data_IF_749770121767
#
_entry.id   IF_749770121767
#
_cell.length_a   1.000
_cell.length_b   1.000
_cell.length_c   1.000
_cell.angle_alpha   90.00
_cell.angle_beta   90.00
_cell.angle_gamma   90.00
#
_symmetry.space_group_name_H-M   'P 1'
#
loop_
_entity.id
_entity.type
_entity.pdbx_description
1 polymer ?
#
# COMPACT_ATOMS: atom_id res chain seq x y z
N UNK A 1 33.53 49.64 13.29
CA UNK A 1 34.65 49.23 12.26
C UNK A 1 33.86 47.83 12.66
N UNK A 2 33.18 47.31 12.22
CA UNK A 2 33.68 46.10 10.97
C UNK A 2 33.54 44.69 11.70
N UNK A 3 32.53 44.12 11.38
CA UNK A 3 32.33 42.37 11.16
C UNK A 3 33.03 41.55 12.06
N UNK A 4 32.52 40.00 12.08
CA UNK A 4 32.30 39.31 11.08
C UNK A 4 31.12 38.39 11.87
N UNK A 5 30.28 37.92 11.30
CA UNK A 5 29.51 36.60 11.39
C UNK A 5 30.46 35.39 11.15
N UNK A 6 30.51 34.41 12.03
CA UNK A 6 30.81 32.84 10.98
C UNK A 6 30.01 31.54 11.33
N UNK A 7 29.17 31.28 10.30
CA UNK A 7 28.42 30.42 10.19
C UNK A 7 28.70 29.18 9.80
N UNK A 8 29.10 28.24 10.61
CA UNK A 8 29.39 26.78 10.51
C UNK A 8 28.19 26.06 10.15
N UNK A 9 28.01 25.65 8.94
CA UNK A 9 27.61 24.59 8.49
C UNK A 9 27.69 23.10 9.02
N UNK A 10 26.94 22.89 9.62
CA UNK A 10 27.09 21.23 10.27
C UNK A 10 27.13 20.66 8.78
N UNK A 11 28.72 19.29 8.85
CA UNK A 11 28.54 18.26 8.02
C UNK A 11 27.69 17.52 7.82
N UNK A 12 27.19 16.71 6.50
CA UNK A 12 26.38 15.95 5.90
C UNK A 12 27.03 14.75 6.88
N UNK A 13 27.26 14.51 7.73
CA UNK A 13 27.87 13.04 7.94
C UNK A 13 26.74 12.47 9.04
N UNK A 14 25.66 12.52 8.85
CA UNK A 14 24.67 11.54 9.90
C UNK A 14 23.20 11.55 9.28
N UNK A 15 23.70 10.73 8.06
CA UNK A 15 22.25 9.94 7.69
C UNK A 15 22.77 8.72 7.06
N UNK A 16 23.61 7.71 7.00
CA UNK A 16 24.29 6.75 6.42
C UNK A 16 23.85 5.27 7.40
N UNK A 17 23.61 5.91 8.57
CA UNK A 17 23.64 4.58 9.87
C UNK A 17 22.12 3.61 9.82
N UNK A 18 20.90 4.51 9.50
CA UNK A 18 19.63 3.53 9.37
C UNK A 18 19.61 2.88 8.53
N UNK A 19 20.35 1.83 7.51
CA UNK A 19 20.05 0.71 6.90
C UNK A 19 20.11 -0.49 7.55
N UNK A 20 20.96 -1.00 8.30
CA UNK A 20 21.09 -1.84 9.64
C UNK A 20 20.08 -2.05 10.05
N UNK A 21 18.77 -3.10 9.58
CA UNK A 21 18.15 -4.36 10.29
C UNK A 21 17.76 -5.22 9.12
N UNK A 22 18.81 -5.85 8.62
CA UNK A 22 18.79 -7.24 7.72
C UNK A 22 17.26 -7.98 7.91
N UNK A 23 16.60 -7.44 6.66
CA UNK A 23 15.32 -8.45 6.07
C UNK A 23 15.99 -10.07 5.86
N UNK A 24 15.35 -10.76 6.32
CA UNK A 24 15.90 -12.10 6.24
C UNK A 24 15.20 -12.66 4.80
N UNK A 25 16.71 -13.44 3.91
CA UNK A 25 16.97 -14.62 3.20
C UNK A 25 15.60 -14.73 2.33
N UNK A 26 15.61 -13.55 1.23
CA UNK A 26 14.04 -13.98 0.47
C UNK A 26 14.60 -14.97 -0.78
N UNK A 27 14.39 -16.59 0.11
CA UNK A 27 14.26 -17.66 -0.89
C UNK A 27 12.90 -17.82 -1.24
N UNK A 28 12.28 -17.24 -1.84
CA UNK A 28 11.38 -17.96 -2.81
C UNK A 28 11.94 -19.18 -3.53
N UNK A 29 11.09 -20.06 -2.71
CA UNK A 29 11.91 -21.27 -4.14
C UNK A 29 10.52 -21.28 -4.48
N UNK A 30 10.54 -20.63 -6.04
CA UNK A 30 9.97 -20.54 -7.20
C UNK A 30 10.07 -21.84 -8.26
N UNK A 31 9.56 -23.10 -7.55
CA UNK A 31 10.02 -23.94 -8.95
C UNK A 31 9.65 -23.82 -10.08
N UNK A 32 10.50 -23.58 -11.12
CA UNK A 32 10.71 -23.19 -12.40
C UNK A 32 10.20 -24.51 -13.00
N UNK A 33 8.36 -24.42 -13.12
CA UNK A 33 7.65 -25.03 -14.13
C UNK A 33 6.04 -24.57 -14.25
N UNK A 34 5.74 -23.32 -15.43
CA UNK A 34 4.39 -23.75 -16.45
C UNK A 34 3.36 -22.81 -15.55
N UNK A 35 3.25 -21.89 -16.12
CA UNK A 35 1.54 -20.89 -16.42
C UNK A 35 0.82 -21.11 -14.83
N UNK A 36 2.02 -20.85 -13.98
CA UNK A 36 1.36 -20.43 -12.16
C UNK A 36 -0.14 -19.78 -12.29
N UNK A 37 -1.62 -20.32 -12.07
CA UNK A 37 -2.55 -20.13 -11.00
C UNK A 37 -2.21 -19.56 -9.96
N UNK A 38 -1.23 -18.49 -9.42
CA UNK A 38 -1.12 -17.92 -8.13
C UNK A 38 -2.35 -17.92 -7.13
N UNK A 39 -2.48 -19.25 -6.86
CA UNK A 39 -3.40 -19.40 -5.52
C UNK A 39 -3.30 -18.13 -4.72
N UNK A 40 -4.77 -17.97 -3.98
CA UNK A 40 -4.13 -16.20 -3.24
C UNK A 40 -4.22 -16.82 -2.13
N UNK A 41 -2.87 -17.45 -1.39
CA UNK A 41 -2.09 -17.74 0.03
C UNK A 41 -1.98 -16.23 0.54
N UNK A 42 -2.30 -15.94 1.62
CA UNK A 42 -2.07 -15.09 2.18
C UNK A 42 -1.02 -14.18 2.17
N UNK A 43 -1.26 -13.37 1.70
CA UNK A 43 0.29 -12.16 1.23
C UNK A 43 0.82 -12.05 2.55
N UNK A 44 2.16 -11.99 2.72
CA UNK A 44 2.71 -11.36 4.22
C UNK A 44 2.68 -10.62 5.02
N UNK A 45 2.32 -9.51 4.39
CA UNK A 45 1.73 -8.50 4.63
C UNK A 45 0.37 -7.12 4.33
N UNK A 46 -0.38 -8.01 3.86
CA UNK A 46 -1.74 -7.83 3.14
C UNK A 46 -2.99 -8.80 2.70
N UNK A 47 -3.50 -8.61 3.87
CA UNK A 47 -4.53 -9.87 4.03
C UNK A 47 -6.07 -9.09 4.54
N UNK A 48 -7.10 -10.09 3.70
CA UNK A 48 -8.52 -9.64 4.80
C UNK A 48 -8.42 -10.16 5.87
N UNK A 49 -9.05 -9.43 6.40
CA UNK A 49 -8.70 -9.62 7.97
C UNK A 49 -10.54 -10.40 8.17
N UNK A 50 -10.60 -11.75 9.04
CA UNK A 50 -11.42 -11.81 9.73
C UNK A 50 -11.58 -12.21 11.19
N UNK A 51 -10.70 -11.78 11.73
CA UNK A 51 -11.23 -11.44 13.29
C UNK A 51 -11.53 -9.98 13.67
N UNK A 52 -11.84 -9.79 14.53
CA UNK A 52 -12.47 -8.69 15.10
C UNK A 52 -11.30 -7.89 15.17
N UNK A 53 -11.73 -6.13 14.98
CA UNK A 53 -11.00 -4.91 15.02
C UNK A 53 -10.83 -4.27 16.17
N UNK A 54 -9.49 -3.30 16.34
CA UNK A 54 -9.31 -3.13 17.65
C UNK A 54 -9.95 -1.53 18.45
N UNK A 55 -11.31 -1.07 17.12
CA UNK A 55 -12.14 -0.18 17.22
C UNK A 55 -13.42 -0.63 17.66
N UNK A 56 -13.67 -2.11 17.16
CA UNK A 56 -14.93 -2.52 17.44
C UNK A 56 -15.56 -2.04 18.61
N UNK A 57 -15.22 -2.07 19.62
CA UNK A 57 -15.76 -2.10 21.36
C UNK A 57 -15.42 -0.52 21.54
N UNK A 58 -15.42 0.73 20.48
CA UNK A 58 -15.06 2.15 21.32
C UNK A 58 -16.66 2.72 20.63
N UNK A 59 -16.49 3.68 22.08
CA UNK A 59 -18.12 4.34 22.30
C UNK A 59 -17.87 5.33 20.64
N UNK A 60 -17.36 6.00 20.30
CA UNK A 60 -17.80 6.78 18.93
C UNK A 60 -17.84 5.87 17.97
N UNK A 61 -17.27 4.82 17.39
CA UNK A 61 -17.98 4.26 16.51
C UNK A 61 -19.09 3.57 16.58
N UNK A 62 -18.85 2.50 17.90
CA UNK A 62 -20.96 2.22 17.79
C UNK A 62 -21.75 3.42 17.36
N UNK A 63 -21.62 4.40 18.37
CA UNK A 63 -22.76 5.48 17.49
C UNK A 63 -22.49 6.32 16.94
N UNK A 64 -21.67 5.96 15.70
CA UNK A 64 -21.70 6.10 14.33
C UNK A 64 -22.31 4.86 13.65
N UNK A 65 -21.92 4.03 13.87
CA UNK A 65 -23.13 2.55 13.38
C UNK A 65 -24.34 2.56 13.42
N UNK A 66 -24.97 3.10 15.03
CA UNK A 66 -26.07 3.30 15.27
C UNK A 66 -27.21 4.42 14.72
N UNK A 67 -26.28 6.12 14.39
CA UNK A 67 -26.51 6.81 13.55
C UNK A 67 -26.78 6.37 12.51
N UNK A 68 -26.44 5.86 11.86
CA UNK A 68 -26.54 5.47 9.96
C UNK A 68 -27.12 4.52 9.56
N UNK A 69 -27.52 3.40 10.44
CA UNK A 69 -27.95 2.22 10.53
C UNK A 69 -27.00 1.12 9.77
N UNK A 70 -25.45 1.31 10.52
CA UNK A 70 -24.50 0.26 9.55
C UNK A 70 -23.80 -1.29 10.20
N UNK A 71 -24.47 -1.86 10.67
CA UNK A 71 -23.78 -2.69 11.54
C UNK A 71 -23.04 -3.98 11.20
N UNK A 72 -23.47 -4.13 9.91
CA UNK A 72 -22.71 -5.24 8.79
C UNK A 72 -21.41 -4.91 8.52
N UNK A 73 -20.15 -5.44 9.06
CA UNK A 73 -18.94 -4.89 8.46
C UNK A 73 -18.74 -5.85 6.98
N UNK A 74 -18.98 -5.40 5.90
CA UNK A 74 -19.05 -5.36 4.90
C UNK A 74 -17.82 -6.46 4.13
N UNK A 75 -16.25 -5.54 4.53
CA UNK A 75 -15.09 -5.96 4.47
C UNK A 75 -14.31 -5.54 5.46
N UNK A 76 -13.18 -6.40 5.45
CA UNK A 76 -12.20 -5.55 6.19
C UNK A 76 -10.71 -5.99 5.61
N UNK A 77 -9.53 -5.15 5.96
CA UNK A 77 -8.03 -5.10 5.07
C UNK A 77 -7.35 -5.02 5.39
N UNK A 78 -6.39 -5.42 5.89
CA UNK A 78 -5.05 -5.16 6.53
C UNK A 78 -3.96 -4.85 5.75
N UNK A 79 -2.94 -4.12 6.15
CA UNK A 79 -1.61 -4.19 5.16
C UNK A 79 -0.75 -3.79 6.21
N UNK A 80 0.28 -4.43 6.56
CA UNK A 80 1.65 -4.25 7.69
C UNK A 80 2.61 -3.60 6.79
N UNK A 81 3.05 -2.43 7.65
CA UNK A 81 4.06 -2.17 6.93
C UNK A 81 5.23 -2.93 7.41
N UNK A 82 6.57 -3.37 6.84
CA UNK A 82 7.85 -4.20 6.77
C UNK A 82 8.49 -3.16 7.54
N UNK A 83 9.58 -2.63 8.18
CA UNK A 83 10.41 -2.29 8.46
C UNK A 83 9.87 -0.40 8.06
N UNK A 84 8.45 0.32 8.82
CA UNK A 84 8.25 1.34 8.43
C UNK A 84 9.38 2.55 8.55
N UNK A 85 9.96 3.34 7.51
CA UNK A 85 10.88 4.04 7.12
C UNK A 85 10.27 5.37 8.09
N UNK A 86 11.19 6.69 8.60
CA UNK A 86 11.01 7.69 9.01
C UNK A 86 9.98 8.05 8.81
N UNK A 87 8.73 9.13 9.74
CA UNK A 87 8.06 9.41 8.93
C UNK A 87 6.41 9.00 8.15
N UNK A 88 7.01 7.55 8.07
CA UNK A 88 6.17 6.44 7.10
C UNK A 88 4.68 6.13 7.93
N UNK A 89 5.20 5.76 9.09
CA UNK A 89 4.02 5.09 10.33
C UNK A 89 3.21 6.94 10.57
N UNK A 90 3.96 7.75 10.70
CA UNK A 90 3.09 8.58 11.33
C UNK A 90 2.24 9.28 10.39
N UNK A 91 2.36 9.25 9.13
CA UNK A 91 1.54 9.82 7.86
C UNK A 91 0.45 8.96 7.13
N UNK A 92 1.06 7.46 8.14
CA UNK A 92 0.20 6.65 7.89
C UNK A 92 -1.40 6.72 8.78
N UNK A 93 -0.53 6.78 9.77
CA UNK A 93 -1.37 6.86 11.59
C UNK A 93 -2.58 8.23 11.24
N UNK A 94 -1.70 9.49 11.04
CA UNK A 94 -1.97 10.45 10.16
C UNK A 94 -3.31 9.99 9.58
N UNK A 95 -2.72 9.72 8.18
CA UNK A 95 -4.23 9.38 7.19
C UNK A 95 -5.24 8.49 7.64
N UNK A 96 -5.27 7.39 8.22
CA UNK A 96 -5.53 6.62 8.91
C UNK A 96 -7.20 7.61 9.56
N UNK A 97 -6.77 7.92 10.92
CA UNK A 97 -7.43 9.28 11.62
C UNK A 97 -8.01 10.21 10.80
N UNK A 98 -7.53 10.71 9.29
CA UNK A 98 -8.54 11.34 8.64
C UNK A 98 -9.35 10.63 7.84
N UNK A 99 -9.35 9.03 7.88
CA UNK A 99 -10.20 8.76 6.84
C UNK A 99 -11.38 7.96 7.97
N UNK A 100 -11.05 8.07 9.21
CA UNK A 100 -12.06 7.32 9.90
C UNK A 100 -13.57 7.88 10.10
N UNK A 101 -14.09 6.85 10.26
CA UNK A 101 -15.72 7.99 10.49
C UNK A 101 -16.47 8.54 8.75
N UNK A 102 -15.37 8.43 7.69
CA UNK A 102 -16.20 8.95 6.63
C UNK A 102 -17.47 8.36 6.27
N UNK A 103 -18.39 9.05 6.10
CA UNK A 103 -19.72 8.56 5.54
C UNK A 103 -19.77 8.94 3.96
N UNK A 104 -19.93 7.29 3.26
CA UNK A 104 -20.00 7.51 2.00
C UNK A 104 -21.88 7.40 1.51
N UNK A 105 -22.00 8.49 1.31
CA UNK A 105 -23.74 7.94 0.80
C UNK A 105 -24.41 7.39 -0.44
N UNK A 106 -25.05 6.72 -0.03
CA UNK A 106 -25.78 6.22 -1.80
C UNK A 106 -25.82 6.95 -2.89
N UNK A 107 -25.39 6.47 -4.16
CA UNK A 107 -24.88 6.71 -4.97
C UNK A 107 -23.68 8.25 -5.65
N UNK A 108 -22.91 8.20 -4.07
CA UNK A 108 -21.94 9.11 -4.29
C UNK A 108 -20.42 8.12 -4.32
N UNK A 109 -19.33 9.50 -5.05
CA UNK A 109 -17.88 8.37 -5.08
C UNK A 109 -17.31 9.04 -4.29
N UNK A 110 -16.67 8.13 -3.81
CA UNK A 110 -15.10 8.62 -2.42
C UNK A 110 -14.01 8.76 -3.81
N UNK A 111 -13.51 9.99 -3.13
CA UNK A 111 -11.49 9.97 -3.90
C UNK A 111 -10.93 10.50 -2.55
N UNK A 112 -9.94 9.74 -2.40
CA UNK A 112 -9.03 9.71 -1.48
C UNK A 112 -8.23 10.69 -1.70
N UNK A 113 -8.38 11.85 -2.97
CA UNK A 113 -7.43 12.66 -2.67
C UNK A 113 -8.80 13.85 -2.40
N UNK A 114 -9.59 13.84 -2.06
CA UNK A 114 -10.46 14.65 -1.91
C UNK A 114 -10.77 14.42 -0.40
N UNK A 115 -10.88 13.46 0.23
CA UNK A 115 -10.49 13.17 1.53
C UNK A 115 -9.47 13.40 2.03
N UNK A 116 -8.36 13.15 2.10
CA UNK A 116 -7.10 13.27 2.80
C UNK A 116 -6.16 13.69 2.18
N UNK A 117 -6.16 14.67 0.96
CA UNK A 117 -5.73 15.88 0.05
C UNK A 117 -5.78 16.99 0.76
N UNK A 118 -5.26 17.92 0.57
CA UNK A 118 -3.55 17.92 0.06
C UNK A 118 -2.70 17.25 1.25
N UNK A 119 -1.53 16.27 0.98
CA UNK A 119 -0.86 16.04 1.81
C UNK A 119 0.34 17.39 1.68
N UNK A 120 0.05 17.79 3.37
CA UNK A 120 0.80 19.06 3.32
C UNK A 120 1.33 19.37 5.05
N UNK A 121 2.28 19.56 5.21
CA UNK A 121 2.67 19.74 6.50
C UNK A 121 2.05 20.97 7.21
N UNK A 122 1.18 21.66 6.47
CA UNK A 122 0.16 22.11 7.32
C UNK A 122 -1.21 21.25 7.62
N UNK A 123 -1.62 20.61 6.50
CA UNK A 123 -2.18 19.45 7.40
C UNK A 123 -2.27 18.34 7.96
N UNK A 124 -0.94 18.17 8.51
CA UNK A 124 0.14 17.55 9.81
C UNK A 124 0.68 16.67 9.27
N UNK A 125 0.77 16.23 7.37
CA UNK A 125 1.68 15.72 7.36
C UNK A 125 3.04 15.62 7.20
N UNK A 126 4.10 14.84 7.28
CA UNK A 126 5.90 14.90 7.71
C UNK A 126 6.17 14.41 6.62
N UNK A 127 7.46 14.51 6.48
CA UNK A 127 8.54 13.93 5.46
C UNK A 127 8.30 12.36 5.79
N UNK A 128 8.11 11.82 4.46
CA UNK A 128 8.22 10.22 4.28
C UNK A 128 9.11 9.94 3.28
N UNK A 129 8.90 8.35 3.47
CA UNK A 129 9.33 8.01 1.89
C UNK A 129 8.65 8.09 0.63
N UNK A 130 9.27 8.33 -0.76
CA UNK A 130 8.78 7.84 -1.94
C UNK A 130 9.62 7.64 -3.18
N UNK A 131 8.54 6.09 -3.88
CA UNK A 131 9.68 5.46 -5.01
C UNK A 131 9.64 6.15 -5.98
N UNK A 132 10.46 6.97 -6.48
CA UNK A 132 10.80 7.39 -7.67
C UNK A 132 11.91 6.37 -8.35
N UNK A 133 11.34 5.58 -9.70
CA UNK A 133 12.11 4.27 -9.90
C UNK A 133 12.68 3.52 -9.05
N UNK A 134 14.15 3.60 -9.06
CA UNK A 134 15.01 2.49 -8.20
C UNK A 134 15.40 3.65 -6.77
N UNK A 135 14.85 4.54 -6.74
CA UNK A 135 15.07 5.40 -5.44
C UNK A 135 14.31 5.61 -4.55
N UNK A 136 14.39 5.88 -3.27
CA UNK A 136 13.93 6.27 -1.96
C UNK A 136 14.43 7.84 -1.92
N UNK A 137 13.49 8.53 -2.56
CA UNK A 137 13.14 10.20 -1.86
C UNK A 137 12.21 10.27 -0.70
N UNK A 138 12.49 11.53 -0.20
CA UNK A 138 11.75 11.89 1.12
C UNK A 138 10.54 13.13 -0.02
N UNK A 139 9.17 12.64 0.78
CA UNK A 139 8.26 13.35 -0.14
C UNK A 139 7.51 13.97 1.38
N UNK A 140 6.46 14.94 1.55
CA UNK A 140 5.30 15.39 2.71
C UNK A 140 4.33 14.02 2.04
N UNK A 141 4.17 13.53 2.84
CA UNK A 141 2.98 12.57 2.99
C UNK A 141 3.36 11.04 2.30
N UNK A 142 4.53 10.90 2.67
CA UNK A 142 5.20 9.49 2.08
C UNK A 142 4.94 8.68 2.72
N UNK A 143 4.42 7.78 2.01
CA UNK A 143 3.57 6.70 2.86
C UNK A 143 2.09 6.10 2.10
N UNK A 144 0.83 7.62 1.77
CA UNK A 144 0.34 7.28 1.92
C UNK A 144 -0.77 6.36 0.80
N UNK A 145 0.46 5.98 -0.08
CA UNK A 145 0.05 4.66 -1.26
C UNK A 145 -0.49 3.26 -0.95
N UNK A 146 -0.12 3.35 0.72
CA UNK A 146 -0.47 2.38 1.83
C UNK A 146 -2.11 2.16 1.84
N UNK A 147 -2.78 3.57 2.25
CA UNK A 147 -4.28 3.69 2.39
C UNK A 147 -5.08 3.36 1.13
N UNK A 148 -4.11 3.61 -0.16
CA UNK A 148 -5.25 3.68 -1.13
C UNK A 148 -5.30 2.32 -1.18
N UNK A 149 -3.77 1.46 -1.55
CA UNK A 149 -3.53 -0.09 -1.69
C UNK A 149 -5.28 -0.80 -0.58
N UNK A 150 -4.58 -0.21 0.30
CA UNK A 150 -5.61 -1.25 1.75
C UNK A 150 -7.07 -0.50 1.44
N UNK A 151 -7.11 0.88 0.97
CA UNK A 151 -9.13 1.14 0.96
C UNK A 151 -9.06 0.67 -0.50
N UNK A 152 -8.59 0.56 -2.11
CA UNK A 152 -9.00 -0.35 -2.96
C UNK A 152 -9.19 -2.13 -2.70
N UNK A 153 -8.41 -2.64 -2.25
CA UNK A 153 -8.61 -3.89 -1.78
C UNK A 153 -9.87 -4.19 -0.54
N UNK A 154 -10.13 -3.47 0.03
CA UNK A 154 -11.30 -3.12 1.18
C UNK A 154 -12.70 -2.72 -0.22
N UNK A 155 -12.87 -2.08 -0.74
CA UNK A 155 -13.58 -1.70 -1.68
C UNK A 155 -14.12 -2.66 -2.48
N UNK A 156 -13.05 -3.50 -3.34
CA UNK A 156 -13.33 -4.94 -4.21
C UNK A 156 -14.15 -5.52 -3.15
N UNK A 157 -13.28 -6.11 -2.17
CA UNK A 157 -14.39 -7.11 -1.04
C UNK A 157 -15.41 -6.93 -0.79
N UNK A 158 -15.61 -5.56 -0.91
CA UNK A 158 -16.85 -4.77 -0.37
C UNK A 158 -17.61 -4.94 -1.67
N UNK A 159 -17.63 -5.22 -2.81
CA UNK A 159 -18.14 -5.16 -4.55
C UNK A 159 -18.24 -3.94 -4.33
N UNK A 160 -17.38 -2.70 -4.24
CA UNK A 160 -17.53 -1.61 -4.93
C UNK A 160 -17.36 -1.35 -6.38
N UNK A 161 -18.34 -0.39 -7.25
CA UNK A 161 -17.84 -0.11 -8.26
C UNK A 161 -16.57 0.98 -8.15
N UNK A 162 -15.54 0.39 -8.61
CA UNK A 162 -14.09 1.48 -9.13
C UNK A 162 -14.51 2.19 -9.90
N UNK A 163 -14.18 3.81 -9.87
CA UNK A 163 -14.52 4.59 -11.18
C UNK A 163 -12.86 4.77 -11.28
N UNK A 164 -11.88 4.93 -10.57
CA UNK A 164 -10.16 5.39 -10.59
C UNK A 164 -9.47 4.62 -10.41
N UNK A 165 -8.75 3.79 -10.31
CA UNK A 165 -7.30 3.29 -9.92
C UNK A 165 -6.25 3.25 -10.63
N UNK A 166 -5.26 3.16 -10.30
CA UNK A 166 -3.81 3.19 -10.81
C UNK A 166 -2.55 2.45 -10.47
N UNK A 167 -2.14 1.79 -10.62
CA UNK A 167 -0.88 0.85 -10.41
C UNK A 167 -0.24 1.75 -10.32
N UNK A 168 0.91 0.73 -9.30
CA UNK A 168 2.55 1.30 -9.11
C UNK A 168 2.98 0.55 -10.87
N UNK A 169 4.19 1.82 -10.88
CA UNK A 169 5.20 1.55 -11.90
C UNK A 169 5.68 0.50 -11.99
N UNK A 170 6.01 -0.05 -10.89
CA UNK A 170 6.83 -1.20 -9.84
C UNK A 170 6.28 -1.94 -9.32
N UNK A 171 6.25 -3.28 -8.63
CA UNK A 171 5.73 -4.23 -7.51
C UNK A 171 6.07 -3.69 -5.99
N UNK A 172 4.72 -3.05 -5.37
CA UNK A 172 5.18 -3.04 -3.92
C UNK A 172 4.81 -4.19 -2.91
N UNK A 173 5.57 -4.17 -1.82
CA UNK A 173 6.32 -4.96 -1.28
C UNK A 173 5.07 -5.50 -0.19
N UNK A 174 3.83 -4.91 -0.50
CA UNK A 174 2.98 -4.89 0.91
C UNK A 174 1.64 -5.31 0.43
N UNK A 175 1.34 -5.54 -0.95
CA UNK A 175 0.34 -6.36 -1.42
C UNK A 175 0.76 -7.24 -2.42
N UNK A 176 -0.18 -7.97 -2.93
CA UNK A 176 -0.19 -9.08 -4.18
C UNK A 176 0.15 -8.08 -5.36
N UNK A 177 0.76 -8.36 -6.36
CA UNK A 177 0.76 -7.85 -7.78
C UNK A 177 -0.75 -7.55 -8.48
N UNK A 178 -1.41 -6.41 -8.90
CA UNK A 178 -2.63 -6.49 -9.16
C UNK A 178 -3.84 -6.09 -8.05
N UNK A 179 -3.10 -5.99 -6.87
CA UNK A 179 -3.97 -5.33 -5.68
C UNK A 179 -3.78 -3.89 -4.96
N UNK A 180 -2.58 -3.50 -5.53
CA UNK A 180 -2.20 -1.73 -5.61
C UNK A 180 -2.80 -0.91 -6.21
N UNK A 181 -2.75 -0.10 -5.38
CA UNK A 181 -3.33 1.28 -5.89
C UNK A 181 -2.39 2.27 -5.31
N UNK A 182 -1.95 3.53 -6.71
CA UNK A 182 -1.45 4.66 -6.09
C UNK A 182 -1.94 6.07 -6.32
N UNK A 183 -1.78 6.78 -5.19
CA UNK A 183 -2.34 8.11 -5.52
C UNK A 183 -1.16 9.39 -5.47
N UNK A 184 -1.59 10.66 -5.98
CA UNK A 184 -0.77 11.46 -6.16
C UNK A 184 -1.39 12.76 -6.38
N UNK A 185 -1.81 13.82 -5.54
CA UNK A 185 -2.41 14.91 -5.62
C UNK A 185 -2.72 15.75 -6.63
N UNK A 186 -3.84 15.81 -7.17
CA UNK A 186 -3.73 16.49 -8.54
C UNK A 186 -3.42 15.65 -10.12
N UNK A 187 -3.09 14.54 -9.48
CA UNK A 187 -3.04 13.61 -11.14
C UNK A 187 -3.24 12.16 -10.89
N UNK A 188 -3.02 11.51 -9.81
CA UNK A 188 -4.14 10.08 -9.73
C UNK A 188 -4.88 10.08 -8.27
N UNK A 189 -5.65 9.68 -8.89
CA UNK A 189 -6.75 9.46 -7.42
C UNK A 189 -6.79 7.50 -7.28
N UNK A 190 -7.86 7.60 -6.24
CA UNK A 190 -8.72 6.37 -6.16
C UNK A 190 -10.01 6.89 -5.79
N UNK A 191 -10.79 6.22 -6.54
CA UNK A 191 -12.15 6.76 -6.79
C UNK A 191 -13.06 5.21 -6.78
N UNK A 192 -13.75 5.27 -5.68
CA UNK A 192 -14.89 4.15 -5.99
C UNK A 192 -16.59 4.91 -5.62
N UNK A 193 -17.38 4.25 -5.96
CA UNK A 193 -19.00 4.75 -5.75
C UNK A 193 -19.49 3.40 -4.79
N UNK A 194 -20.21 4.59 -4.04
CA UNK A 194 -21.02 3.50 -2.96
C UNK A 194 -22.23 3.48 -4.13
N UNK A 195 -22.82 2.79 -4.58
CA UNK A 195 -23.57 2.48 -5.76
C UNK A 195 -24.85 0.81 -5.18
N UNK A 196 -24.81 1.23 -3.48
CA UNK A 196 -25.96 0.54 -2.98
C UNK A 196 -26.89 1.95 -2.37
N UNK A 197 -28.00 1.44 -1.99
CA UNK A 197 -29.47 2.20 -1.93
C UNK A 197 -29.25 2.82 -0.30
N UNK A 198 -28.04 2.19 0.62
CA UNK A 198 -27.51 2.29 2.29
C UNK A 198 -26.04 3.31 1.98
N UNK A 199 -26.06 3.95 2.98
CA UNK A 199 -25.16 4.71 3.56
C UNK A 199 -23.72 3.64 3.82
N UNK A 200 -22.51 3.89 3.57
CA UNK A 200 -20.97 3.17 3.61
C UNK A 200 -20.62 4.20 5.14
N UNK A 201 -20.31 2.94 6.13
CA UNK A 201 -19.22 3.84 6.94
C UNK A 201 -17.71 3.33 6.69
N UNK A 202 -16.42 4.25 6.38
CA UNK A 202 -15.25 3.76 6.21
C UNK A 202 -14.41 4.06 7.82
N UNK A 203 -14.09 2.96 8.27
CA UNK A 203 -12.96 3.26 9.28
C UNK A 203 -11.76 2.49 8.92
N UNK A 204 -10.97 3.35 9.72
CA UNK A 204 -9.69 2.93 9.67
C UNK A 204 -8.49 2.98 10.82
N UNK A 205 -7.67 2.54 11.26
CA UNK A 205 -6.99 2.59 12.57
C UNK A 205 -5.52 1.78 12.07
N UNK A 206 -4.75 2.38 13.05
CA UNK A 206 -3.22 1.38 13.47
C UNK A 206 -3.20 0.73 14.50
N UNK A 207 -2.09 -0.15 14.07
CA UNK A 207 -2.16 -1.39 15.58
C UNK A 207 -0.38 -0.80 15.19
N UNK A 208 0.45 -0.72 16.04
CA UNK A 208 1.53 -0.76 15.87
C UNK A 208 2.42 -0.60 14.54
N UNK A 209 2.53 -1.45 13.93
CA UNK A 209 2.97 -1.38 12.35
C UNK A 209 2.03 -1.70 11.00
N UNK A 210 0.80 -2.06 11.82
CA UNK A 210 -0.01 -2.70 10.67
C UNK A 210 -1.56 -1.67 11.10
N UNK A 211 -1.70 -0.79 9.55
CA UNK A 211 -2.89 -0.36 8.75
C UNK A 211 -3.89 -1.51 8.87
N UNK A 212 -5.32 -1.02 9.23
CA UNK A 212 -6.44 -2.04 9.27
C UNK A 212 -7.22 -0.53 8.71
N UNK A 213 -8.52 -1.39 7.73
CA UNK A 213 -9.34 -0.22 6.98
C UNK A 213 -10.26 -1.46 7.02
N UNK A 214 -11.94 -0.92 7.38
CA UNK A 214 -12.87 -1.81 7.30
C UNK A 214 -13.89 -0.48 6.79
N UNK A 215 -14.91 -1.42 5.59
CA UNK A 215 -16.05 -0.64 5.38
C UNK A 215 -17.62 -1.87 6.22
N UNK A 216 -18.73 -0.61 7.02
CA UNK A 216 -19.51 -0.87 7.47
C UNK A 216 -20.92 -0.67 6.94
N UNK A 217 -21.98 -1.13 6.45
CA UNK A 217 -23.46 -1.25 5.68
C UNK A 217 -24.47 -1.84 6.80
N UNK A 218 -25.70 -2.02 5.71
CA UNK A 218 -26.51 -2.61 6.02
C UNK A 218 -26.59 -4.11 5.75
N UNK A 219 -26.10 -4.25 4.58
CA UNK A 219 -26.14 -5.83 3.82
C UNK A 219 -24.49 -6.22 3.35
N UNK A 220 -24.97 -7.29 3.47
CA UNK A 220 -23.52 -8.05 3.38
C UNK A 220 -23.52 -8.12 2.19
N UNK A 221 -22.09 -7.80 1.73
CA UNK A 221 -21.90 -8.12 0.27
C UNK A 221 -21.41 -9.67 -0.53
N UNK A 222 -21.52 -9.21 -1.48
CA UNK A 222 -21.31 -11.06 -2.15
C UNK A 222 -19.63 -11.38 -1.99
N UNK A 223 -19.82 -12.85 -2.01
CA UNK A 223 -18.70 -13.20 -1.39
C UNK A 223 -17.42 -13.09 -2.98
N UNK A 224 -16.36 -12.19 -2.70
CA UNK A 224 -15.17 -11.72 -3.62
C UNK A 224 -13.44 -12.26 -3.82
N UNK A 225 -13.73 -13.14 -4.82
CA UNK A 225 -12.54 -13.68 -4.57
C UNK A 225 -11.74 -13.77 -5.84
N UNK A 226 -10.09 -12.87 -5.33
CA UNK A 226 -9.06 -12.38 -6.27
C UNK A 226 -8.59 -13.79 -7.15
N UNK A 227 -8.56 -13.27 -8.25
CA UNK A 227 -7.43 -14.16 -9.52
C UNK A 227 -6.75 -13.35 -9.97
N UNK A 228 -5.13 -14.10 -10.40
CA UNK A 228 -4.22 -13.47 -10.64
C UNK A 228 -3.15 -13.89 -12.04
N UNK A 229 -3.27 -13.74 -12.74
CA UNK A 229 -1.77 -14.45 -14.03
C UNK A 229 -1.37 -13.69 -14.67
N UNK A 230 -0.06 -14.16 -14.13
CA UNK A 230 1.26 -13.40 -14.51
C UNK A 230 1.48 -13.75 -15.83
N UNK A 231 1.40 -12.88 -16.92
CA UNK A 231 1.41 -13.20 -18.32
C UNK A 231 2.66 -12.70 -19.05
N UNK A 232 3.25 -12.07 -18.68
CA UNK A 232 5.25 -11.53 -18.76
C UNK A 232 5.20 -11.37 -17.72
N UNK A 233 7.58 -12.07 -17.63
CA UNK A 233 7.70 -11.68 -16.38
C UNK A 233 9.27 -11.39 -17.07
N UNK A 234 9.82 -10.04 -16.82
CA UNK A 234 11.60 -9.56 -16.85
C UNK A 234 12.17 -10.08 -15.93
N UNK A 235 13.45 -10.55 -15.97
CA UNK A 235 14.12 -10.50 -14.67
C UNK A 235 14.95 -9.12 -14.43
N UNK A 236 14.90 -8.75 -12.94
CA UNK A 236 15.43 -7.54 -12.60
C UNK A 236 17.14 -7.90 -13.01
N UNK A 237 17.89 -6.71 -13.05
CA UNK A 237 19.17 -7.14 -12.95
C UNK A 237 19.97 -6.31 -12.26
N UNK A 238 21.03 -6.78 -12.05
CA UNK A 238 21.83 -6.29 -10.47
C UNK A 238 22.79 -5.62 -11.03
N UNK A 239 23.05 -4.53 -10.24
CA UNK A 239 23.51 -3.31 -10.50
C UNK A 239 24.83 -3.27 -9.24
N UNK A 240 26.09 -3.55 -9.68
CA UNK A 240 27.06 -3.26 -8.10
C UNK A 240 27.30 -1.57 -8.42
N UNK A 241 28.12 -1.34 -7.16
CA UNK A 241 28.23 -0.24 -6.92
C UNK A 241 29.64 -0.56 -5.86
N UNK A 242 30.83 0.34 -6.05
CA UNK A 242 31.90 -0.43 -5.42
C UNK A 242 32.17 0.79 -4.16
N UNK A 243 32.29 0.38 -2.97
CA UNK A 243 32.54 1.27 -2.04
C UNK A 243 33.51 0.44 -1.15
N UNK A 244 34.56 1.41 -0.89
CA UNK A 244 36.04 1.53 -0.59
C UNK A 244 36.27 1.06 1.01
N UNK A 245 35.06 1.35 1.56
CA UNK A 245 34.94 1.20 3.26
C UNK A 245 34.37 -0.39 3.43
N UNK A 246 33.90 -1.36 2.59
CA UNK A 246 33.68 -2.45 2.85
C UNK A 246 35.23 -3.52 2.49
N UNK A 247 34.89 -4.08 3.42
CA UNK A 247 35.90 -5.59 3.53
C UNK A 247 35.94 -6.01 1.95
N UNK A 248 37.46 -6.59 1.91
CA UNK A 248 37.63 -7.38 0.63
C UNK A 248 36.68 -8.20 0.55
N UNK A 249 36.00 -9.09 -0.51
CA UNK A 249 34.87 -9.61 -1.16
C UNK A 249 33.71 -9.39 -0.33
N UNK A 250 33.42 -8.57 0.70
CA UNK A 250 32.21 -8.32 1.13
C UNK A 250 30.98 -7.65 0.33
N UNK A 251 29.85 -8.41 -0.10
CA UNK A 251 29.07 -7.41 -0.58
C UNK A 251 27.86 -7.11 0.38
N UNK A 252 27.09 -6.03 0.02
CA UNK A 252 26.10 -5.88 0.97
C UNK A 252 24.82 -5.27 -0.27
N UNK A 253 23.93 -6.07 0.02
CA UNK A 253 22.36 -5.31 -0.58
C UNK A 253 21.92 -4.23 -0.30
N UNK A 254 21.63 -3.07 -0.63
CA UNK A 254 21.14 -2.16 -0.75
C UNK A 254 19.95 -1.31 -0.99
N UNK A 255 19.81 -2.44 -2.24
CA UNK A 255 17.77 -2.39 -2.89
C UNK A 255 17.91 -3.89 -3.01
N UNK A 256 16.73 -4.72 -3.12
CA UNK A 256 16.88 -5.90 -3.21
C UNK A 256 16.64 -6.20 -4.79
N UNK A 257 15.83 -4.89 -4.99
CA UNK A 257 15.27 -5.36 -6.38
C UNK A 257 14.04 -5.99 -6.96
N UNK A 258 13.22 -5.83 -7.77
CA UNK A 258 12.09 -6.53 -8.11
C UNK A 258 11.86 -6.81 -9.52
N UNK A 259 11.44 -7.86 -9.96
CA UNK A 259 11.12 -8.11 -11.14
C UNK A 259 10.23 -7.17 -11.89
N UNK A 260 10.71 -6.69 -13.41
CA UNK A 260 9.23 -6.79 -13.94
C UNK A 260 7.67 -7.89 -14.52
N UNK A 261 6.83 -7.05 -14.00
CA UNK A 261 5.74 -8.29 -14.36
C UNK A 261 4.73 -7.39 -15.02
N UNK A 262 3.61 -8.04 -16.17
CA UNK A 262 2.36 -7.89 -16.44
C UNK A 262 1.63 -8.85 -15.82
N UNK A 263 0.55 -8.80 -15.12
CA UNK A 263 -0.20 -9.77 -14.21
C UNK A 263 -1.80 -8.86 -15.07
N UNK A 264 -2.24 -9.90 -15.41
CA UNK A 264 -4.26 -9.97 -15.97
C UNK A 264 -4.79 -10.45 -14.29
N UNK A 265 -5.59 -9.33 -13.58
CA UNK A 265 -6.61 -9.75 -12.74
C UNK A 265 -8.07 -10.08 -12.66
N UNK A 266 -8.69 -10.77 -12.15
CA UNK A 266 -9.90 -10.70 -12.26
C UNK A 266 -10.80 -11.52 -11.07
N UNK A 267 -11.95 -10.85 -11.06
CA UNK A 267 -12.54 -11.63 -9.82
C UNK A 267 -13.63 -12.79 -9.82
N UNK A 268 -13.84 -13.66 -8.59
CA UNK A 268 -14.97 -14.43 -9.29
C UNK A 268 -15.98 -13.94 -7.85
N UNK A 269 -17.25 -13.57 -7.84
CA UNK A 269 -18.02 -12.97 -7.75
C UNK A 269 -19.04 -14.08 -7.08
N UNK A 270 -19.40 -14.45 -5.78
CA UNK A 270 -20.95 -15.56 -5.80
C UNK A 270 -22.07 -14.42 -4.99
N UNK A 271 -23.32 -14.48 -5.63
CA UNK A 271 -24.17 -13.86 -4.91
C UNK A 271 -24.82 -14.49 -4.01
N UNK A 272 -25.92 -13.73 -2.96
CA UNK A 272 -26.73 -14.46 -2.15
C UNK A 272 -27.14 -15.85 -2.84
N UNK A 273 -28.04 -15.24 -4.52
CA UNK A 273 -28.59 -16.54 -5.10
C UNK A 273 -28.02 -17.37 -5.67
N UNK A 274 -26.52 -17.56 -5.42
CA UNK A 274 -25.30 -18.29 -5.71
C UNK A 274 -25.40 -18.01 -7.31
N UNK A 275 -25.54 -16.65 -7.74
CA UNK A 275 -25.17 -16.92 -9.15
C UNK A 275 -23.83 -16.50 -9.17
N UNK A 276 -23.03 -16.19 -9.74
CA UNK A 276 -21.23 -16.07 -10.42
C UNK A 276 -20.92 -15.79 -11.63
N UNK A 277 -20.76 -14.31 -10.90
CA UNK A 277 -19.76 -13.41 -11.84
C UNK A 277 -18.78 -13.47 -12.10
N UNK A 278 -17.58 -13.57 -13.16
CA UNK A 278 -16.08 -13.04 -13.15
C UNK A 278 -16.17 -12.00 -13.93
N UNK A 279 -15.62 -10.86 -12.85
CA UNK A 279 -15.37 -9.32 -13.63
C UNK A 279 -13.85 -9.58 -13.29
N UNK A 280 -13.70 -9.21 -14.82
CA UNK A 280 -12.21 -8.44 -15.57
C UNK A 280 -11.57 -7.28 -14.79
N UNK A 281 -10.56 -7.41 -14.47
CA UNK A 281 -9.83 -5.66 -14.05
C UNK A 281 -8.93 -5.17 -14.43
N UNK A 282 -8.57 -5.92 -15.83
CA UNK A 282 -7.59 -5.55 -16.84
C UNK A 282 -6.29 -6.22 -16.42
N UNK A 283 -5.06 -5.67 -16.86
CA UNK A 283 -3.57 -6.25 -17.16
C UNK A 283 -3.07 -4.71 -16.13
N UNK A 284 -2.16 -5.24 -15.59
CA UNK A 284 -1.12 -4.01 -14.87
C UNK A 284 0.54 -4.83 -15.11
N UNK A 285 1.16 -3.13 -15.27
CA UNK A 285 2.40 -3.56 -15.85
C UNK A 285 3.38 -2.91 -15.01
N UNK A 286 4.18 -3.80 -14.24
CA UNK A 286 5.61 -3.09 -13.42
C UNK A 286 6.70 -3.32 -13.77
N UNK A 287 7.74 -2.15 -13.91
CA UNK A 287 8.79 -2.83 -14.48
C UNK A 287 9.82 -3.09 -13.70
N UNK A 288 10.72 -3.37 -14.30
CA UNK A 288 11.31 -4.33 -13.18
C UNK A 288 12.40 -3.44 -12.32
N UNK A 289 12.77 -3.55 -10.96
CA UNK A 289 13.66 -2.83 -9.68
C UNK A 289 14.84 -3.45 -10.14
N UNK A 290 16.05 -2.95 -10.38
CA UNK A 290 17.27 -3.41 -10.31
C UNK A 290 17.91 -3.31 -8.81
N UNK A 291 18.24 -4.67 -8.92
CA UNK A 291 18.94 -5.19 -7.09
C UNK A 291 20.33 -4.07 -6.98
N UNK A 292 20.48 -3.55 -6.55
CA UNK A 292 21.84 -2.86 -6.07
C UNK A 292 22.53 -3.77 -5.25
N UNK A 293 23.86 -3.51 -5.06
CA UNK A 293 24.93 -4.28 -4.13
C UNK A 293 26.16 -3.17 -4.22
N UNK A 294 26.64 -3.31 -2.87
CA UNK A 294 27.58 -2.69 -2.55
C UNK A 294 28.38 -3.79 -2.24
N UNK A 295 29.89 -3.31 -3.33
CA UNK A 295 30.85 -4.48 -3.36
C UNK A 295 32.11 -4.17 -3.35
N UNK A 296 33.13 -4.64 -2.11
CA UNK A 296 34.16 -4.06 -2.39
C UNK A 296 35.01 -3.94 -3.88
N UNK A 297 35.72 -2.58 -3.91
CA UNK A 297 36.73 -2.68 -5.47
C UNK A 297 37.77 -3.79 -5.58
N UNK A 298 37.15 -4.19 -7.28
CA UNK A 298 38.61 -5.10 -7.75
C UNK A 298 39.83 -4.38 -7.00
N UNK A 299 41.13 -5.21 -6.68
CA UNK A 299 42.26 -5.31 -6.37
C UNK A 299 43.19 -5.15 -7.61
#
# INVERSE_FOLDING_TARGET
MINFINNRRMPAVLLVLAFLMVMGSFNFILKKHGSDNISVKAHPYGNQVKGELVWENRLKFQQLLDKYDTHVRMAAFETTLPDPLPGEEANVAHAADLLAGTILSPGKVFSMNLALGPYSRQRGFQDGPAYVGSQVTKTVGGGVCKIASTLYNVAILANLKIIERHSHGMQVPYVPPGQDATVSFGSKDLKFKNHTEQPIVIWADTNGNTLYIALYGRIKPPQVTWHHKVINRQEKQTVYRYDSTLAPSQEEVVIPGADGLAVKSWLKIIYPDHTVEEKALGVDYYRPMAKVVKKAPPQ
#
